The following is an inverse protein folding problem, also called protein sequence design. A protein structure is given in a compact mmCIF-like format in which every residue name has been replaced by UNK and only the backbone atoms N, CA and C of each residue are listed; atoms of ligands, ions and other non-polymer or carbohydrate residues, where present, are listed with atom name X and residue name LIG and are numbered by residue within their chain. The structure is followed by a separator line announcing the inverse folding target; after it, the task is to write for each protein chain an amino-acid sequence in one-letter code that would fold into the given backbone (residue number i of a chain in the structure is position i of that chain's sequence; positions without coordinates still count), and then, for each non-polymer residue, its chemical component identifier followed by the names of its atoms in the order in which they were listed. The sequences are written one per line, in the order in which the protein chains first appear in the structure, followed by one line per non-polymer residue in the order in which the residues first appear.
data_IF_305575549092
#
_entry.id   IF_305575549092
#
_cell.length_a   1.000
_cell.length_b   1.000
_cell.length_c   1.000
_cell.angle_alpha   90.00
_cell.angle_beta   90.00
_cell.angle_gamma   90.00
#
_symmetry.space_group_name_H-M   'P 1'
#
loop_
_entity.id
_entity.type
_entity.pdbx_description
1 polymer ?
#
# COMPACT_ATOMS: atom_id res chain seq x y z
N UNK A 1 -22.67 -7.41 -10.01
CA UNK A 1 -21.43 -8.60 -9.85
C UNK A 1 -21.45 -8.80 -8.31
N UNK A 2 -21.21 -10.28 -8.49
CA UNK A 2 -20.88 -11.08 -7.33
C UNK A 2 -19.79 -11.42 -7.20
N UNK A 3 -19.34 -11.09 -5.63
CA UNK A 3 -17.99 -11.39 -5.09
C UNK A 3 -18.28 -13.02 -5.86
N UNK A 4 -17.29 -13.30 -6.22
CA UNK A 4 -16.85 -15.17 -6.78
C UNK A 4 -16.27 -16.01 -5.64
N UNK A 5 -15.18 -14.96 -4.77
CA UNK A 5 -14.84 -15.81 -3.72
C UNK A 5 -14.80 -14.85 -2.30
N UNK A 6 -14.46 -15.47 -1.12
CA UNK A 6 -14.69 -14.84 -0.16
C UNK A 6 -13.54 -15.80 1.06
N UNK A 7 -11.80 -15.37 0.66
CA UNK A 7 -11.23 -16.43 1.70
C UNK A 7 -10.68 -14.97 3.14
N UNK A 8 -10.32 -16.26 4.33
CA UNK A 8 -10.54 -15.52 5.89
C UNK A 8 -9.06 -16.20 6.13
N UNK A 9 -8.16 -15.80 6.81
CA UNK A 9 -7.20 -15.63 7.12
C UNK A 9 -6.98 -15.60 8.70
N UNK A 10 -6.79 -15.98 9.61
CA UNK A 10 -6.86 -15.73 10.97
C UNK A 10 -5.81 -16.18 11.57
N UNK A 11 -4.88 -15.32 12.56
CA UNK A 11 -3.34 -15.80 13.22
C UNK A 11 -4.20 -15.38 14.28
N UNK A 12 -3.65 -16.61 15.19
CA UNK A 12 -5.05 -16.54 16.86
C UNK A 12 -3.99 -15.66 17.48
N UNK A 13 -4.64 -15.44 19.06
CA UNK A 13 -4.10 -14.57 19.93
C UNK A 13 -2.85 -15.23 20.59
N UNK A 14 -1.75 -14.25 20.55
CA UNK A 14 -0.61 -15.19 20.94
C UNK A 14 0.65 -15.26 20.39
N UNK A 15 -0.06 -15.78 19.19
CA UNK A 15 0.83 -16.57 18.38
C UNK A 15 1.89 -15.59 17.58
N UNK A 16 3.13 -16.54 17.31
CA UNK A 16 3.92 -16.01 16.45
C UNK A 16 4.60 -16.80 14.90
N UNK A 17 4.18 -16.59 14.06
CA UNK A 17 4.46 -17.32 12.80
C UNK A 17 5.60 -16.86 12.51
N UNK A 18 6.71 -18.06 12.33
CA UNK A 18 8.30 -17.26 12.24
C UNK A 18 7.93 -17.32 10.65
N UNK A 19 7.66 -18.39 9.82
CA UNK A 19 7.70 -18.39 8.23
C UNK A 19 6.91 -17.49 7.50
N UNK A 20 7.16 -17.08 6.65
CA UNK A 20 6.07 -16.36 5.70
C UNK A 20 5.01 -17.05 5.62
N UNK A 21 3.55 -16.62 5.19
CA UNK A 21 2.63 -17.32 5.29
C UNK A 21 2.16 -16.30 3.80
N UNK A 22 2.28 -17.21 2.45
CA UNK A 22 2.35 -17.47 1.05
C UNK A 22 1.12 -17.79 0.59
N UNK A 23 0.10 -16.97 -0.07
CA UNK A 23 -0.74 -17.12 -0.75
C UNK A 23 -0.74 -16.35 -2.35
N UNK A 24 -1.00 -17.60 -3.31
CA UNK A 24 -0.65 -17.25 -4.62
C UNK A 24 -2.32 -17.44 -5.37
N UNK A 25 -2.65 -16.18 -6.39
CA UNK A 25 -4.00 -16.08 -6.96
C UNK A 25 -3.69 -17.36 -8.02
N UNK A 26 -4.61 -18.25 -8.45
CA UNK A 26 -4.79 -18.91 -9.28
C UNK A 26 -6.32 -18.22 -10.07
N UNK A 27 -5.07 -17.75 -11.35
CA UNK A 27 -6.20 -16.96 -12.50
C UNK A 27 -6.77 -17.95 -13.28
N UNK A 28 -7.98 -17.42 -13.27
CA UNK A 28 -8.79 -18.39 -14.64
C UNK A 28 -9.40 -17.81 -16.21
N UNK A 29 -8.38 -16.67 -16.51
CA UNK A 29 -8.49 -16.02 -17.55
C UNK A 29 -9.84 -15.55 -17.90
N UNK A 30 -10.33 -15.23 -16.70
CA UNK A 30 -11.83 -14.44 -16.75
C UNK A 30 -11.99 -13.37 -15.94
N UNK A 31 -12.71 -12.17 -15.76
CA UNK A 31 -12.74 -11.35 -14.74
C UNK A 31 -13.15 -11.69 -13.68
N UNK A 32 -12.75 -11.24 -12.62
CA UNK A 32 -12.77 -11.69 -11.26
C UNK A 32 -12.90 -11.17 -9.87
N UNK A 33 -13.79 -11.17 -8.86
CA UNK A 33 -14.01 -10.52 -8.06
C UNK A 33 -13.74 -11.06 -6.24
N UNK A 34 -12.71 -11.07 -5.86
CA UNK A 34 -12.32 -11.74 -4.73
C UNK A 34 -12.42 -10.51 -3.40
N UNK A 35 -12.81 -11.44 -2.47
CA UNK A 35 -12.25 -10.76 -1.03
C UNK A 35 -11.77 -11.28 0.21
N UNK A 36 -10.23 -11.02 0.43
CA UNK A 36 -9.88 -11.71 1.61
C UNK A 36 -9.85 -10.40 2.87
N UNK A 37 -10.20 -11.35 3.94
CA UNK A 37 -9.93 -11.12 5.07
C UNK A 37 -9.09 -11.80 6.35
N UNK A 38 -8.11 -10.71 6.55
CA UNK A 38 -6.47 -11.41 7.64
C UNK A 38 -7.35 -10.62 8.64
N UNK A 39 -7.05 -11.25 9.58
CA UNK A 39 -7.01 -11.36 11.08
C UNK A 39 -6.28 -11.64 11.89
N UNK A 40 -5.58 -10.22 12.33
CA UNK A 40 -4.10 -10.65 13.39
C UNK A 40 -4.81 -10.80 14.98
N UNK A 41 -4.52 -11.83 15.74
CA UNK A 41 -5.28 -11.96 17.23
C UNK A 41 -4.53 -10.97 17.84
N UNK A 42 -4.82 -11.04 19.24
CA UNK A 42 -4.39 -10.12 20.09
C UNK A 42 -2.57 -10.50 20.04
N UNK A 43 -1.91 -9.52 20.76
CA UNK A 43 0.02 -9.99 20.72
C UNK A 43 0.45 -10.86 19.43
N UNK A 44 -0.23 -11.38 19.02
CA UNK A 44 0.22 -12.18 17.41
C UNK A 44 0.90 -11.46 16.16
N UNK A 45 1.74 -12.19 16.06
CA UNK A 45 3.01 -11.56 14.48
C UNK A 45 3.53 -12.57 13.47
N UNK A 46 3.23 -12.18 12.56
CA UNK A 46 3.45 -12.44 10.92
C UNK A 46 3.71 -11.89 10.13
N UNK A 47 3.76 -12.51 8.92
CA UNK A 47 4.07 -12.31 7.98
C UNK A 47 3.07 -12.65 6.43
N UNK A 48 2.48 -11.85 6.08
CA UNK A 48 1.78 -12.71 4.90
C UNK A 48 2.07 -11.93 3.19
N UNK A 49 2.14 -12.87 2.47
CA UNK A 49 2.92 -12.62 1.06
C UNK A 49 1.62 -12.62 0.11
N UNK A 50 1.16 -12.11 -0.85
CA UNK A 50 0.53 -12.38 -1.88
C UNK A 50 1.10 -11.98 -2.80
N UNK A 51 1.18 -13.12 -3.92
CA UNK A 51 1.73 -13.40 -5.23
C UNK A 51 0.98 -13.13 -5.86
N UNK A 52 0.66 -11.70 -6.94
CA UNK A 52 -0.59 -11.84 -8.38
C UNK A 52 0.67 -12.27 -9.48
N UNK A 53 0.31 -12.52 -10.34
CA UNK A 53 0.92 -13.05 -11.37
C UNK A 53 -0.18 -14.18 -12.76
N UNK A 54 0.76 -14.09 -13.87
CA UNK A 54 -0.42 -14.60 -14.96
C UNK A 54 -1.38 -13.13 -15.63
N UNK A 55 -1.94 -13.78 -16.22
CA UNK A 55 -2.79 -12.67 -17.17
C UNK A 55 -4.14 -12.77 -16.19
N UNK A 56 -5.06 -11.55 -16.07
CA UNK A 56 -6.17 -12.03 -15.51
C UNK A 56 -6.61 -10.05 -15.37
N UNK A 57 -8.15 -10.15 -15.16
CA UNK A 57 -9.00 -9.01 -14.79
C UNK A 57 -9.57 -9.24 -13.66
N UNK A 58 -8.69 -8.62 -12.88
CA UNK A 58 -9.07 -8.68 -11.25
C UNK A 58 -9.65 -7.29 -10.18
N UNK A 59 -11.02 -7.31 -9.63
CA UNK A 59 -11.59 -6.62 -9.02
C UNK A 59 -10.76 -7.37 -7.05
N UNK A 60 -10.39 -6.78 -6.39
CA UNK A 60 -9.91 -7.19 -5.32
C UNK A 60 -10.50 -6.28 -3.93
N UNK A 61 -10.60 -7.02 -3.07
CA UNK A 61 -10.72 -6.40 -1.50
C UNK A 61 -9.93 -6.97 -0.28
N UNK A 62 -9.30 -6.59 0.11
CA UNK A 62 -8.44 -7.23 0.94
C UNK A 62 -9.03 -6.26 2.73
N UNK A 63 -9.47 -6.93 3.42
CA UNK A 63 -9.65 -6.50 4.75
C UNK A 63 -8.39 -6.99 5.73
N UNK A 64 -7.97 -6.12 6.59
CA UNK A 64 -6.70 -6.97 7.77
C UNK A 64 -6.80 -6.16 8.82
N UNK A 65 -7.31 -6.48 9.63
CA UNK A 65 -7.66 -6.32 11.18
C UNK A 65 -6.57 -6.55 12.31
N UNK A 66 -5.90 -5.81 12.59
CA UNK A 66 -4.77 -5.97 13.71
C UNK A 66 -5.54 -5.85 15.37
N UNK A 67 -5.45 -6.91 15.90
CA UNK A 67 -5.80 -6.70 17.34
C UNK A 67 -4.85 -5.97 18.11
N UNK A 68 -4.98 -5.75 19.53
CA UNK A 68 -4.38 -4.93 20.21
C UNK A 68 -3.08 -5.65 20.34
N UNK A 69 -1.71 -4.68 20.53
CA UNK A 69 0.04 -5.48 20.18
C UNK A 69 0.05 -5.99 19.15
N UNK A 70 -0.71 -6.72 17.96
CA UNK A 70 -0.43 -7.17 17.12
C UNK A 70 0.44 -7.10 15.93
N UNK A 71 1.20 -7.90 15.36
CA UNK A 71 2.26 -7.47 14.28
C UNK A 71 2.23 -8.04 13.01
N UNK A 72 1.89 -7.27 12.41
CA UNK A 72 1.38 -8.12 10.67
C UNK A 72 2.62 -6.98 9.55
N UNK A 73 3.04 -7.70 9.15
CA UNK A 73 4.05 -7.65 7.97
C UNK A 73 3.31 -8.25 6.56
N UNK A 74 2.78 -6.93 6.00
CA UNK A 74 2.18 -7.72 4.59
C UNK A 74 2.57 -7.00 3.34
N UNK A 75 2.82 -7.86 2.73
CA UNK A 75 3.56 -7.98 1.19
C UNK A 75 2.79 -8.34 0.45
N UNK A 76 2.71 -7.49 -0.61
CA UNK A 76 2.06 -7.78 -2.28
C UNK A 76 2.87 -7.33 -3.22
N UNK A 77 2.96 -8.27 -4.26
CA UNK A 77 3.93 -8.87 -5.55
C UNK A 77 2.92 -8.28 -6.32
N UNK A 78 2.67 -7.24 -7.50
CA UNK A 78 2.34 -7.14 -8.59
C UNK A 78 3.09 -7.81 -9.77
N UNK A 79 2.93 -9.17 -10.38
CA UNK A 79 3.98 -9.40 -11.21
C UNK A 79 3.02 -10.01 -12.43
N UNK A 80 1.95 -9.35 -12.98
CA UNK A 80 1.49 -9.41 -13.70
C UNK A 80 1.73 -9.27 -15.37
N UNK A 81 0.89 -10.21 -16.12
CA UNK A 81 1.68 -10.05 -17.57
C UNK A 81 0.79 -8.50 -18.39
N UNK A 82 1.49 -8.15 -19.50
CA UNK A 82 1.05 -6.97 -19.86
C UNK A 82 -0.07 -6.63 -20.19
N UNK A 83 -1.08 -7.45 -20.38
CA UNK A 83 -2.76 -7.59 -20.63
C UNK A 83 -3.33 -7.90 -19.33
N UNK A 84 -2.72 -7.31 -18.29
CA UNK A 84 -3.49 -8.04 -16.76
C UNK A 84 -4.21 -6.45 -16.58
N UNK A 85 -5.20 -6.42 -15.94
CA UNK A 85 -6.04 -5.13 -15.16
C UNK A 85 -6.30 -5.82 -13.67
N UNK A 86 -5.70 -4.83 -12.99
CA UNK A 86 -5.89 -5.25 -11.44
C UNK A 86 -6.60 -3.64 -10.55
N UNK A 87 -7.87 -3.86 -10.30
CA UNK A 87 -8.44 -2.72 -9.04
C UNK A 87 -8.41 -3.26 -7.52
N UNK A 88 -7.02 -2.91 -6.67
CA UNK A 88 -7.61 -3.49 -5.31
C UNK A 88 -7.70 -2.73 -4.44
N UNK A 89 -8.12 -2.73 -3.58
CA UNK A 89 -8.39 -1.94 -2.17
C UNK A 89 -8.00 -2.93 -0.97
N UNK A 90 -6.83 -2.22 -0.45
CA UNK A 90 -6.57 -2.87 1.10
C UNK A 90 -6.67 -1.74 2.54
N UNK A 91 -7.73 -2.50 3.22
CA UNK A 91 -8.05 -1.72 4.58
C UNK A 91 -7.77 -2.05 5.86
N UNK A 92 -6.62 -1.00 6.27
CA UNK A 92 -6.19 -1.73 7.54
C UNK A 92 -6.52 -1.34 8.70
N UNK A 93 -7.21 -1.83 9.61
CA UNK A 93 -7.67 -1.29 11.11
C UNK A 93 -7.19 -1.57 12.24
N UNK A 94 -6.18 -0.76 12.57
CA UNK A 94 -4.87 -0.64 13.51
C UNK A 94 -5.13 -0.37 15.00
N UNK A 95 -5.20 -1.51 15.47
CA UNK A 95 -5.98 -1.49 17.32
C UNK A 95 -4.84 -0.98 17.97
N UNK A 96 -4.75 -0.53 18.78
CA UNK A 96 -4.01 -0.28 20.62
C UNK A 96 -2.46 -0.89 19.92
N UNK A 97 -1.70 -0.13 20.15
CA UNK A 97 -0.02 -0.92 20.30
C UNK A 97 -0.10 -1.56 19.18
N UNK A 98 -0.78 -1.74 18.61
CA UNK A 98 -0.56 -2.63 16.87
C UNK A 98 0.58 -2.01 16.21
N UNK A 99 1.31 -2.68 15.21
CA UNK A 99 2.11 -2.49 14.14
C UNK A 99 2.00 -3.21 12.37
N UNK A 100 1.39 -2.08 11.95
CA UNK A 100 1.40 -2.29 10.58
C UNK A 100 2.49 -2.21 9.20
N UNK A 101 3.11 -3.32 9.23
CA UNK A 101 4.01 -2.74 7.82
C UNK A 101 3.53 -3.34 6.68
N UNK A 102 3.48 -2.67 5.79
CA UNK A 102 2.62 -2.98 4.60
C UNK A 102 3.65 -2.61 3.08
N UNK A 103 4.25 -3.79 2.60
CA UNK A 103 4.80 -3.58 1.24
C UNK A 103 4.09 -3.76 -0.30
N UNK A 104 4.53 -2.71 -0.92
CA UNK A 104 3.77 -2.68 -2.31
C UNK A 104 5.01 -3.19 -3.18
N UNK A 105 4.86 -4.13 -3.95
CA UNK A 105 5.63 -4.27 -5.37
C UNK A 105 4.66 -3.89 -6.54
N UNK A 106 5.45 -3.17 -7.44
CA UNK A 106 4.51 -3.36 -8.65
C UNK A 106 5.54 -3.03 -9.87
N UNK A 107 5.56 -3.96 -10.92
CA UNK A 107 6.21 -4.41 -12.00
C UNK A 107 5.58 -4.89 -13.20
N UNK A 108 4.00 -5.26 -13.15
CA UNK A 108 3.43 -5.89 -14.15
C UNK A 108 2.09 -5.47 -14.20
N UNK A 109 1.08 -5.60 -15.43
CA UNK A 109 0.22 -5.28 -15.46
C UNK A 109 0.05 -4.29 -16.55
N UNK A 110 -1.21 -4.09 -17.49
CA UNK A 110 -1.24 -2.80 -18.13
C UNK A 110 -2.02 -1.67 -17.37
N UNK A 111 -2.82 -2.28 -16.49
CA UNK A 111 -3.13 -1.44 -15.83
C UNK A 111 -3.21 -1.57 -14.10
N UNK A 112 -2.99 -1.11 -13.39
CA UNK A 112 -2.91 -1.61 -12.24
C UNK A 112 -3.45 -0.02 -10.96
N UNK A 113 -4.13 -0.20 -10.38
CA UNK A 113 -4.44 0.02 -9.15
C UNK A 113 -4.91 -0.37 -7.88
N UNK A 114 -3.84 0.13 -7.16
CA UNK A 114 -4.26 -0.15 -5.63
C UNK A 114 -4.48 1.06 -4.77
N UNK A 115 -5.62 0.83 -3.69
CA UNK A 115 -5.74 2.05 -3.01
C UNK A 115 -6.04 1.30 -1.49
N UNK A 116 -4.31 1.70 -0.58
CA UNK A 116 -4.05 1.30 0.26
C UNK A 116 -4.74 2.04 1.45
N UNK A 117 -5.34 1.53 2.49
CA UNK A 117 -6.28 2.65 3.56
C UNK A 117 -5.64 2.13 5.01
N UNK A 118 -5.38 2.98 5.73
CA UNK A 118 -5.22 2.74 7.08
C UNK A 118 -6.17 3.96 7.78
N UNK A 119 -7.04 3.10 9.19
CA UNK A 119 -7.43 3.62 10.02
C UNK A 119 -6.67 3.35 11.17
N UNK A 120 -6.52 3.97 12.14
CA UNK A 120 -6.03 3.82 13.67
C UNK A 120 -7.62 3.93 15.07
N UNK A 121 -7.56 2.42 15.25
CA UNK A 121 -8.40 2.27 16.46
C UNK A 121 -8.28 2.41 18.03
N UNK A 122 -6.90 2.62 18.12
CA UNK A 122 -6.38 2.20 19.14
C UNK A 122 -4.86 3.45 19.66
N UNK A 123 -4.87 4.27 20.55
CA UNK A 123 -3.62 4.91 20.67
C UNK A 123 -2.23 4.04 20.94
N UNK A 124 -1.29 4.38 20.53
CA UNK A 124 0.21 3.72 20.22
C UNK A 124 0.22 3.10 18.74
N UNK A 125 -1.02 2.89 18.24
CA UNK A 125 -0.39 2.32 16.97
C UNK A 125 0.09 3.03 15.53
N UNK A 126 1.21 2.05 15.14
CA UNK A 126 1.57 2.08 13.98
C UNK A 126 1.18 1.89 12.71
N UNK A 127 1.69 2.26 11.39
CA UNK A 127 1.77 2.05 10.04
C UNK A 127 2.66 2.45 9.27
N UNK A 128 3.56 1.45 8.66
CA UNK A 128 4.57 1.84 7.61
C UNK A 128 3.66 1.39 6.48
N UNK A 129 3.94 2.12 5.58
CA UNK A 129 3.55 1.95 3.83
C UNK A 129 4.58 2.06 3.12
N UNK A 130 5.28 1.23 2.43
CA UNK A 130 6.52 1.17 1.76
C UNK A 130 6.06 1.10 0.03
N UNK A 131 6.06 1.32 -0.51
CA UNK A 131 6.22 1.02 -2.35
C UNK A 131 7.19 1.12 -3.05
N UNK A 132 7.22 0.35 -4.12
CA UNK A 132 8.36 0.41 -5.04
C UNK A 132 7.29 0.29 -6.24
N UNK A 133 7.39 0.52 -7.44
CA UNK A 133 7.42 0.49 -9.02
C UNK A 133 7.96 0.71 -9.65
N UNK A 134 7.83 0.03 -10.74
CA UNK A 134 8.49 0.12 -12.40
C UNK A 134 7.29 0.38 -13.27
N UNK A 135 7.18 1.12 -13.99
CA UNK A 135 6.70 1.35 -15.03
C UNK A 135 7.25 1.26 -16.41
N UNK A 136 6.87 0.64 -17.28
CA UNK A 136 7.38 0.27 -18.96
C UNK A 136 6.49 0.92 -19.84
N UNK A 137 6.69 0.87 -21.07
CA UNK A 137 5.75 1.52 -21.95
C UNK A 137 4.01 0.90 -22.26
N UNK A 138 3.45 1.93 -22.20
CA UNK A 138 2.15 1.73 -22.08
C UNK A 138 1.43 1.10 -20.91
N UNK A 139 2.20 0.87 -19.72
CA UNK A 139 1.70 0.95 -18.54
C UNK A 139 1.21 2.20 -17.66
N UNK A 140 0.28 2.08 -16.87
CA UNK A 140 -0.57 2.71 -16.26
C UNK A 140 -0.45 2.11 -14.43
N UNK A 141 0.24 2.40 -13.55
CA UNK A 141 0.30 1.96 -11.94
C UNK A 141 0.14 3.29 -11.36
N UNK A 142 -1.32 2.90 -10.81
CA UNK A 142 -1.79 3.89 -9.99
C UNK A 142 -1.88 3.25 -8.11
N UNK A 143 -1.27 4.61 -7.20
CA UNK A 143 -1.40 4.23 -6.28
C UNK A 143 -1.84 5.53 -5.41
N UNK A 144 -3.29 4.80 -4.48
CA UNK A 144 -3.81 5.99 -3.95
C UNK A 144 -3.67 5.40 -2.51
N UNK A 145 -2.74 5.86 -2.07
CA UNK A 145 -2.71 5.88 0.17
C UNK A 145 -3.41 6.79 0.39
N UNK A 146 -3.95 6.01 1.44
CA UNK A 146 -4.72 6.91 2.89
C UNK A 146 -4.77 6.46 4.08
N UNK A 147 -4.38 7.46 4.79
CA UNK A 147 -3.55 6.96 6.32
C UNK A 147 -5.05 8.22 7.20
N UNK A 148 -5.61 7.83 7.76
CA UNK A 148 -6.67 8.63 8.83
C UNK A 148 -6.34 8.72 10.16
N UNK A 149 -5.08 9.35 10.44
CA UNK A 149 -5.08 9.36 11.84
C UNK A 149 -6.24 9.88 12.55
N UNK A 150 -7.53 9.40 13.37
CA UNK A 150 -8.84 9.75 13.94
C UNK A 150 -8.36 9.37 15.75
N UNK A 151 -7.07 8.91 16.09
CA UNK A 151 -7.06 8.88 17.93
C UNK A 151 -5.98 9.16 17.97
N UNK A 152 -5.31 9.60 19.32
CA UNK A 152 -3.90 10.16 19.56
C UNK A 152 -3.10 9.37 19.96
N UNK A 153 -1.53 9.83 19.52
CA UNK A 153 -0.65 9.01 19.81
C UNK A 153 -0.58 7.81 18.82
N UNK A 154 -0.83 8.31 17.53
CA UNK A 154 -0.43 7.20 16.35
C UNK A 154 0.47 7.57 15.54
N UNK A 155 1.18 7.00 14.63
CA UNK A 155 2.20 7.08 13.56
C UNK A 155 2.44 6.36 12.44
N UNK A 156 2.62 7.55 12.13
CA UNK A 156 2.51 6.41 10.18
C UNK A 156 3.88 7.02 9.18
N UNK A 157 4.09 6.39 8.50
CA UNK A 157 5.30 6.74 7.49
C UNK A 157 4.85 6.11 6.01
N UNK A 158 4.74 6.82 5.36
CA UNK A 158 4.60 6.56 3.63
C UNK A 158 6.04 6.42 2.81
N UNK A 159 6.34 6.03 2.11
CA UNK A 159 7.68 6.25 1.19
C UNK A 159 7.19 5.13 0.24
N UNK A 160 6.65 5.97 -0.83
CA UNK A 160 6.71 5.04 -2.19
C UNK A 160 7.92 5.65 -3.15
N UNK A 161 8.46 4.90 -4.17
CA UNK A 161 9.33 5.48 -4.94
C UNK A 161 9.23 4.68 -6.59
N UNK A 162 9.36 5.18 -7.46
CA UNK A 162 9.05 4.81 -8.75
C UNK A 162 10.15 5.04 -9.52
N UNK A 163 10.18 4.28 -11.18
CA UNK A 163 10.88 4.37 -11.91
C UNK A 163 9.99 3.77 -13.29
N UNK A 164 10.69 5.07 -14.04
CA UNK A 164 9.60 4.93 -15.56
C UNK A 164 10.44 4.62 -16.42
N UNK A 165 9.95 3.89 -17.40
CA UNK A 165 10.99 3.34 -18.41
C UNK A 165 9.89 3.44 -19.80
N UNK A 166 10.09 4.39 -21.01
CA UNK A 166 9.27 4.32 -22.07
C UNK A 166 8.45 4.97 -23.06
N UNK A 167 7.74 4.91 -23.84
CA UNK A 167 7.04 5.78 -24.22
C UNK A 167 5.51 5.35 -23.68
N UNK A 168 4.70 6.36 -23.33
CA UNK A 168 3.46 6.20 -22.72
C UNK A 168 3.75 5.35 -21.30
N UNK A 169 4.66 5.25 -20.56
CA UNK A 169 5.14 4.28 -19.00
C UNK A 169 4.31 5.96 -18.46
N UNK A 170 3.13 5.63 -17.79
CA UNK A 170 2.46 6.25 -16.48
C UNK A 170 2.47 5.93 -15.37
N UNK A 171 2.50 6.51 -14.37
CA UNK A 171 2.47 6.30 -12.66
C UNK A 171 1.75 7.54 -12.05
N UNK A 172 0.94 7.04 -11.38
CA UNK A 172 0.03 8.07 -10.33
C UNK A 172 0.33 7.77 -9.19
N UNK A 173 0.75 8.65 -8.26
CA UNK A 173 0.85 8.72 -6.85
C UNK A 173 -0.14 9.50 -6.26
N UNK A 174 -1.01 9.02 -5.29
CA UNK A 174 -1.41 10.13 -4.40
C UNK A 174 -1.35 9.64 -3.23
N UNK A 175 -1.00 10.60 -1.94
CA UNK A 175 -0.74 10.69 -0.53
C UNK A 175 -2.03 11.28 0.13
N UNK A 176 -2.62 10.51 0.87
CA UNK A 176 -3.86 11.55 1.81
C UNK A 176 -3.57 10.91 3.04
N UNK A 177 -3.25 12.21 3.67
CA UNK A 177 -2.78 11.85 5.05
C UNK A 177 -3.82 13.11 6.14
N UNK A 178 -4.53 12.66 7.05
CA UNK A 178 -6.00 12.88 7.35
C UNK A 178 -5.68 13.07 8.67
N UNK A 179 -5.74 14.08 9.78
CA UNK A 179 -5.12 14.36 11.22
C UNK A 179 -6.16 15.19 11.64
N UNK A 180 -7.06 14.27 12.37
CA UNK A 180 -8.56 14.53 12.89
C UNK A 180 -8.17 15.23 14.28
N UNK A 181 -9.31 16.49 14.63
CA UNK A 181 -9.16 16.68 16.03
C UNK A 181 -9.02 15.90 17.26
N UNK A 182 -8.73 15.80 18.00
CA UNK A 182 -8.11 14.78 19.13
C UNK A 182 -7.02 13.57 18.89
N UNK A 183 -6.22 13.64 17.62
CA UNK A 183 -6.08 12.78 16.86
C UNK A 183 -3.87 13.63 17.78
N UNK A 184 -3.79 13.73 19.20
CA UNK A 184 -3.00 14.72 19.82
C UNK A 184 -1.91 13.62 19.53
N UNK A 185 -0.93 14.22 19.50
CA UNK A 185 0.58 13.35 19.45
C UNK A 185 0.91 12.50 18.44
N UNK A 186 -0.31 13.02 17.32
CA UNK A 186 0.58 12.03 15.87
C UNK A 186 1.92 12.36 15.10
N UNK A 187 2.55 11.35 14.86
CA UNK A 187 3.83 11.49 14.36
C UNK A 187 3.41 11.14 13.01
N UNK A 188 3.34 11.86 11.80
CA UNK A 188 3.37 11.38 10.46
C UNK A 188 4.42 11.74 9.05
N UNK A 189 4.68 11.06 8.29
CA UNK A 189 5.41 11.51 6.97
C UNK A 189 5.25 11.03 5.76
N UNK A 190 4.97 11.40 5.15
CA UNK A 190 4.98 11.10 3.42
C UNK A 190 5.58 11.12 2.55
N UNK A 191 6.33 10.36 1.90
CA UNK A 191 6.81 10.82 0.60
C UNK A 191 7.05 10.23 -0.72
N UNK A 192 6.69 10.82 -1.76
CA UNK A 192 6.85 10.08 -2.86
C UNK A 192 8.25 10.25 -3.91
N UNK A 193 8.66 9.37 -4.41
CA UNK A 193 9.82 10.17 -5.73
C UNK A 193 9.86 8.99 -6.62
N UNK A 194 10.42 9.56 -7.79
CA UNK A 194 9.61 9.03 -9.05
C UNK A 194 11.21 9.50 -9.89
N UNK A 195 11.82 8.33 -10.72
CA UNK A 195 12.82 8.66 -11.84
C UNK A 195 12.17 8.10 -12.95
N UNK A 196 12.38 9.25 -13.93
CA UNK A 196 12.37 9.55 -15.95
C UNK A 196 13.37 8.76 -16.43
N UNK A 197 13.80 7.09 -16.59
CA UNK A 197 14.35 6.75 -17.36
C UNK A 197 14.72 7.11 -18.86
N UNK A 198 13.38 7.68 -19.29
CA UNK A 198 13.50 8.08 -20.92
C UNK A 198 12.49 9.30 -21.03
N UNK A 199 12.90 9.60 -22.38
CA UNK A 199 11.85 10.69 -22.52
C UNK A 199 10.44 9.98 -22.96
N UNK A 200 9.20 10.39 -23.04
CA UNK A 200 8.15 10.21 -22.59
C UNK A 200 7.16 9.40 -21.69
N UNK A 201 8.10 9.01 -20.82
CA UNK A 201 7.32 8.64 -19.69
C UNK A 201 7.06 10.07 -19.04
N UNK A 202 5.82 9.29 -17.58
CA UNK A 202 5.10 10.19 -17.05
C UNK A 202 5.06 9.80 -15.69
N UNK A 203 5.04 10.80 -14.57
CA UNK A 203 4.83 10.27 -13.26
C UNK A 203 4.16 12.13 -12.51
N UNK A 204 2.91 11.43 -12.07
CA UNK A 204 1.79 12.21 -11.60
C UNK A 204 1.91 12.05 -9.94
N UNK A 205 2.38 12.96 -9.37
CA UNK A 205 2.45 12.79 -7.61
C UNK A 205 1.70 14.28 -7.12
N UNK A 206 0.61 13.00 -5.94
CA UNK A 206 -0.01 14.55 -5.44
C UNK A 206 -0.49 14.30 -4.03
N UNK A 207 0.85 14.48 -2.98
CA UNK A 207 0.74 15.01 -1.54
C UNK A 207 -0.39 15.80 -0.85
N UNK A 208 -1.10 15.34 -0.15
CA UNK A 208 -2.15 15.76 0.82
C UNK A 208 -2.03 15.30 2.02
N UNK A 209 -2.11 16.65 2.73
CA UNK A 209 -1.72 16.14 4.08
C UNK A 209 -2.99 17.73 5.13
N UNK A 210 -4.12 17.20 5.52
CA UNK A 210 -4.87 18.10 6.18
C UNK A 210 -4.85 17.50 8.15
N UNK A 211 -4.49 18.69 8.65
CA UNK A 211 -4.00 18.59 10.23
C UNK A 211 -5.45 19.46 10.59
N UNK A 212 -6.42 18.86 11.55
CA UNK A 212 -7.08 19.85 12.20
C UNK A 212 -6.81 19.95 14.14
N UNK A 213 -5.97 19.20 13.96
CA UNK A 213 -5.14 19.76 15.94
C UNK A 213 -4.01 20.11 15.91
N UNK A 214 -3.65 21.30 16.97
CA UNK A 214 -2.31 21.86 16.84
C UNK A 214 -1.32 20.89 17.64
N UNK A 215 -1.81 19.56 18.54
CA UNK A 215 -0.79 19.63 19.42
C UNK A 215 -0.10 17.64 18.93
N UNK A 216 0.72 17.90 17.79
CA UNK A 216 0.96 17.30 16.88
C UNK A 216 2.62 17.27 17.47
N UNK A 217 3.32 16.11 17.26
CA UNK A 217 4.89 15.64 17.25
C UNK A 217 5.81 16.13 16.00
N UNK A 218 5.23 16.06 15.15
CA UNK A 218 5.56 15.52 13.81
C UNK A 218 4.68 15.51 12.77
N UNK A 219 4.55 16.64 11.59
CA UNK A 219 3.85 15.84 10.16
C UNK A 219 4.50 16.89 8.91
N UNK A 220 4.62 16.13 8.10
CA UNK A 220 5.03 16.62 6.40
C UNK A 220 4.91 15.52 5.63
N UNK A 221 5.04 16.36 4.34
CA UNK A 221 4.87 15.64 2.83
C UNK A 221 6.16 15.97 1.93
N UNK A 222 6.65 15.31 1.09
CA UNK A 222 7.80 15.48 0.05
C UNK A 222 7.27 14.83 -1.09
N UNK A 223 7.29 15.35 -2.12
CA UNK A 223 7.41 14.45 -3.76
C UNK A 223 8.69 14.96 -4.64
N UNK A 224 9.22 14.04 -5.53
CA UNK A 224 9.95 14.70 -6.03
C UNK A 224 9.70 14.07 -7.91
N UNK A 225 9.65 14.28 -8.41
CA UNK A 225 9.93 13.81 -9.97
C UNK A 225 11.25 14.00 -10.77
N UNK A 226 12.41 13.26 -10.84
CA UNK A 226 13.61 13.91 -11.43
C UNK A 226 13.72 13.20 -12.87
N UNK A 227 14.62 13.72 -13.83
CA UNK A 227 14.78 12.68 -14.55
C UNK A 227 16.08 12.00 -14.01
N UNK A 228 16.46 11.30 -15.14
CA UNK A 228 17.83 10.32 -15.17
C UNK A 228 18.51 11.79 -16.08
N UNK A 229 19.68 11.78 -15.90
CA UNK A 229 21.16 12.23 -16.76
C UNK A 229 22.39 11.84 -16.59
N UNK A 230 22.33 11.16 -17.93
CA UNK A 230 23.59 10.49 -18.47
C UNK A 230 24.98 11.13 -17.72
N UNK A 231 24.95 12.87 -17.85
CA UNK A 231 26.08 12.93 -17.19
C UNK A 231 25.80 13.24 -15.87
N UNK A 232 25.50 12.90 -14.86
CA UNK A 232 25.44 12.45 -13.50
C UNK A 232 25.95 11.15 -13.41
N UNK A 233 26.54 10.33 -14.37
CA UNK A 233 27.12 8.71 -14.41
C UNK A 233 28.58 9.00 -14.01
N UNK A 234 29.14 10.23 -14.40
CA UNK A 234 30.53 10.32 -14.56
C UNK A 234 31.24 11.25 -13.05
#
# INVERSE_FOLDING_TARGET
STVTEVSKLSIAKDQEITEPIFLSRKVSGKPELSRLVIEAGLNSKATVIIENAGSAQVGEEIEIVLSAGAKLNFITLQEWNSDSIQLGQHHALVAKDAEFNSYVVTVGGSVVRLSPTVDFTGQGASAELFGVYFATSGQHLEHRIHVDHNIANAKSRVNYKGALSGKDAHTVWIGDVFIHKGADGTDTYELNRNLLLTDGARADSVPNLEIETGEIIGAGHASTTGRFDDEQLF
#
